data_IF_196428498380
#
_entry.id   IF_196428498380
#
_cell.length_a   1.000
_cell.length_b   1.000
_cell.length_c   1.000
_cell.angle_alpha   90.00
_cell.angle_beta   90.00
_cell.angle_gamma   90.00
#
_symmetry.space_group_name_H-M   'P 1'
#
loop_
_entity.id
_entity.type
_entity.pdbx_description
1 polymer ?
#
# COMPACT_ATOMS: atom_id res chain seq x y z
N UNK A 1 13.87 2.25 3.24
CA UNK A 1 12.65 2.43 2.52
C UNK A 1 12.29 0.74 2.38
N UNK A 2 10.57 0.34 2.38
CA UNK A 2 10.88 -1.07 2.18
C UNK A 2 9.80 -0.96 0.89
N UNK A 3 10.63 -1.65 0.01
CA UNK A 3 9.51 -2.35 -0.91
C UNK A 3 8.80 -3.51 -0.70
N UNK A 4 7.21 -3.14 -1.49
CA UNK A 4 6.31 -4.19 -1.26
C UNK A 4 5.15 -4.54 -3.00
N UNK A 5 5.09 -5.76 -3.19
CA UNK A 5 3.86 -6.21 -4.38
C UNK A 5 2.88 -5.57 -3.39
N UNK A 6 1.72 -5.31 -4.67
CA UNK A 6 0.30 -5.76 -3.63
C UNK A 6 0.29 -6.68 -3.21
N UNK A 7 0.01 -7.73 -3.69
CA UNK A 7 0.37 -9.25 -3.04
C UNK A 7 1.02 -9.16 -1.59
N UNK A 8 1.61 -8.95 -1.46
CA UNK A 8 2.42 -8.80 -0.01
C UNK A 8 1.63 -8.05 0.74
N UNK A 9 1.24 -7.05 0.38
CA UNK A 9 0.68 -5.81 1.66
C UNK A 9 -1.06 -6.46 1.83
N UNK A 10 -1.09 -7.62 1.19
CA UNK A 10 -2.74 -8.24 1.72
C UNK A 10 -2.32 -9.88 2.40
N UNK A 11 -1.33 -9.86 2.29
CA UNK A 11 -0.74 -11.09 3.04
C UNK A 11 -0.96 -11.07 4.24
N UNK A 12 -1.45 -12.06 5.10
CA UNK A 12 -1.57 -12.00 6.57
C UNK A 12 -0.49 -12.04 6.94
N UNK A 13 0.61 -12.61 6.89
CA UNK A 13 2.01 -12.73 7.09
C UNK A 13 2.63 -11.42 7.57
N UNK A 14 2.97 -10.70 6.49
CA UNK A 14 3.33 -9.70 6.55
C UNK A 14 2.34 -8.40 7.06
N UNK A 15 0.92 -8.83 6.88
CA UNK A 15 0.13 -7.59 8.49
C UNK A 15 0.62 -8.13 9.53
N UNK A 16 0.38 -9.72 10.03
CA UNK A 16 0.84 -9.51 11.48
C UNK A 16 2.23 -9.17 12.04
N UNK A 17 3.03 -9.71 11.08
CA UNK A 17 4.65 -9.89 11.61
C UNK A 17 5.12 -8.56 11.35
N UNK A 18 4.87 -7.77 10.34
CA UNK A 18 5.00 -5.98 10.08
C UNK A 18 4.54 -5.27 10.51
N UNK A 19 3.25 -4.68 9.49
CA UNK A 19 2.30 -3.99 9.73
C UNK A 19 1.33 -3.35 10.75
N UNK A 20 1.40 -4.02 11.76
CA UNK A 20 0.53 -4.54 12.82
C UNK A 20 1.61 -3.84 14.23
N UNK A 21 2.60 -3.99 14.01
CA UNK A 21 3.68 -4.04 14.94
C UNK A 21 4.15 -2.31 15.28
N UNK A 22 3.78 -2.33 17.11
CA UNK A 22 3.98 -0.45 17.09
C UNK A 22 5.12 0.04 16.81
N UNK A 23 6.27 -0.54 16.89
CA UNK A 23 7.64 -0.43 16.58
C UNK A 23 7.39 0.47 14.59
N UNK A 24 7.16 -0.57 14.79
CA UNK A 24 7.06 -0.21 12.68
C UNK A 24 5.80 0.88 12.53
N UNK A 25 4.29 0.85 12.93
CA UNK A 25 3.64 2.18 12.48
C UNK A 25 4.21 3.32 13.56
N UNK A 26 5.09 3.29 14.08
CA UNK A 26 5.79 4.74 14.77
C UNK A 26 6.43 5.55 14.19
N UNK A 27 7.60 4.53 13.40
CA UNK A 27 8.43 4.81 12.16
C UNK A 27 7.91 5.05 11.07
N UNK A 28 7.01 4.72 10.51
CA UNK A 28 6.15 5.30 9.29
C UNK A 28 6.66 6.59 8.73
N UNK A 29 6.93 7.05 7.58
CA UNK A 29 7.33 7.79 7.11
C UNK A 29 6.26 8.64 6.18
N UNK A 30 6.07 7.78 4.99
CA UNK A 30 5.26 7.68 3.80
C UNK A 30 4.55 6.60 3.42
N UNK A 31 3.45 6.49 3.18
CA UNK A 31 2.92 5.31 1.97
C UNK A 31 3.39 5.82 0.66
N UNK A 32 3.93 5.52 0.06
CA UNK A 32 4.06 5.32 -1.73
C UNK A 32 3.18 4.32 -2.28
N UNK A 33 2.54 4.56 -3.26
CA UNK A 33 1.63 3.88 -4.37
C UNK A 33 2.19 4.18 -5.68
N UNK A 34 3.24 2.85 -6.37
CA UNK A 34 3.81 3.40 -7.65
C UNK A 34 2.59 2.71 -8.82
N UNK A 35 3.20 3.31 -9.86
CA UNK A 35 1.85 2.83 -11.13
C UNK A 35 0.34 2.73 -10.74
N UNK A 36 0.06 3.80 -10.35
CA UNK A 36 -1.28 4.82 -9.54
C UNK A 36 -2.53 3.98 -10.63
N UNK A 37 -2.12 4.62 -11.88
CA UNK A 37 -3.27 3.87 -12.80
C UNK A 37 -3.50 2.66 -12.67
N UNK A 38 -3.01 1.95 -12.44
CA UNK A 38 -3.03 0.43 -11.93
C UNK A 38 -4.59 0.51 -11.23
N UNK A 39 -5.04 1.59 -10.71
CA UNK A 39 -6.51 1.56 -9.52
C UNK A 39 -7.52 1.35 -10.80
N UNK A 40 -7.53 2.32 -11.72
CA UNK A 40 -8.63 2.93 -12.88
C UNK A 40 -8.55 2.62 -14.36
N UNK A 41 -7.24 2.59 -14.49
CA UNK A 41 -7.20 2.49 -16.24
C UNK A 41 -7.41 1.40 -16.50
N UNK A 42 -6.68 0.48 -16.04
CA UNK A 42 -6.02 -1.47 -16.30
C UNK A 42 -6.33 -2.52 -15.09
N UNK A 43 -6.83 -1.90 -13.49
CA UNK A 43 -6.85 -2.31 -12.49
C UNK A 43 -8.37 -3.08 -12.14
N UNK A 44 -9.05 -2.66 -13.15
CA UNK A 44 -10.29 -3.54 -12.82
C UNK A 44 -10.08 -5.09 -12.94
N UNK A 45 -9.45 -5.48 -13.98
CA UNK A 45 -8.71 -6.78 -14.16
C UNK A 45 -7.52 -6.96 -14.01
N UNK A 46 -6.60 -6.32 -14.17
CA UNK A 46 -5.05 -6.80 -13.94
C UNK A 46 -4.68 -6.14 -12.68
N UNK A 47 -3.99 -7.10 -12.02
CA UNK A 47 -3.54 -7.04 -10.70
C UNK A 47 -4.25 -6.25 -9.45
N UNK A 48 -5.50 -6.96 -9.18
CA UNK A 48 -6.65 -6.51 -8.73
C UNK A 48 -6.62 -6.27 -7.08
N UNK A 49 -5.60 -6.99 -6.73
CA UNK A 49 -4.86 -6.74 -5.32
C UNK A 49 -4.51 -4.93 -4.93
N UNK A 50 -4.67 -4.09 -6.00
CA UNK A 50 -4.04 -2.60 -6.02
C UNK A 50 -5.35 -2.18 -5.15
N UNK A 51 -6.45 -2.48 -5.69
CA UNK A 51 -7.87 -2.01 -5.74
C UNK A 51 -7.78 -2.20 -3.38
N UNK A 52 -7.07 -2.80 -2.79
CA UNK A 52 -6.79 -3.58 -1.65
C UNK A 52 -5.78 -2.13 -0.58
N UNK A 53 -5.07 -1.55 -1.62
CA UNK A 53 -4.10 -0.30 -1.01
C UNK A 53 -5.03 0.71 -0.05
N UNK A 54 -6.22 0.90 -0.54
CA UNK A 54 -7.30 1.59 0.15
C UNK A 54 -7.37 1.24 1.58
N UNK A 55 -7.81 0.44 1.62
CA UNK A 55 -7.98 -0.99 2.97
C UNK A 55 -6.67 -0.52 4.06
N UNK A 56 -5.60 -0.98 3.30
CA UNK A 56 -4.47 -1.24 3.87
C UNK A 56 -4.00 0.20 4.35
N UNK A 57 -4.35 1.56 3.61
CA UNK A 57 -4.47 2.83 4.52
C UNK A 57 -4.57 2.89 5.78
N UNK A 58 -5.98 2.10 6.42
CA UNK A 58 -5.89 1.91 7.73
C UNK A 58 -5.03 1.72 8.72
N UNK A 59 -4.47 0.45 8.40
CA UNK A 59 -3.28 0.17 9.15
C UNK A 59 -2.24 0.92 9.18
N UNK A 60 -2.18 2.24 8.49
CA UNK A 60 -1.08 3.53 8.81
C UNK A 60 -1.54 4.54 9.65
N UNK A 61 -0.66 4.60 9.97
CA UNK A 61 -1.28 6.22 11.38
C UNK A 61 -1.69 7.18 10.56
N UNK A 62 -2.88 7.92 11.00
CA UNK A 62 -3.33 9.53 10.28
C UNK A 62 -2.26 10.32 9.91
N UNK A 63 -0.85 10.27 10.67
CA UNK A 63 -0.26 11.73 10.22
C UNK A 63 0.72 10.97 9.16
N UNK A 64 0.67 10.33 8.21
CA UNK A 64 1.54 9.25 7.51
C UNK A 64 1.32 9.48 5.70
N UNK A 65 1.93 10.65 5.03
CA UNK A 65 1.26 10.64 3.74
C UNK A 65 1.09 10.08 3.18
N UNK A 66 0.38 9.43 1.87
CA UNK A 66 -0.08 9.01 0.74
C UNK A 66 0.35 9.60 -0.41
N UNK A 67 1.53 8.82 -0.96
CA UNK A 67 1.63 9.41 -2.25
C UNK A 67 1.32 8.51 -3.11
N UNK A 68 0.68 9.17 -4.27
CA UNK A 68 0.60 7.90 -5.55
C UNK A 68 1.91 8.30 -6.86
N UNK A 69 2.11 7.82 -7.52
CA UNK A 69 3.06 7.89 -8.49
C UNK A 69 2.69 7.27 -9.63
N UNK A 70 2.31 8.05 -11.21
CA UNK A 70 2.60 7.12 -12.23
C UNK A 70 2.80 7.91 -13.11
N UNK A 71 3.45 7.24 -14.57
CA UNK A 71 3.96 7.69 -15.51
C UNK A 71 2.38 8.26 -16.54
N UNK A 72 1.33 7.50 -16.70
CA UNK A 72 0.36 7.14 -17.48
C UNK A 72 -1.00 6.99 -16.88
N UNK A 73 -1.67 8.18 -17.87
CA UNK A 73 -3.52 7.71 -17.03
C UNK A 73 -4.43 7.08 -17.96
#
# INVERSE_FOLDING_TARGET
VLLMTPEMLVSTGVRRGLLDRQDFKRRQAALMVDEAHLLDAWGQKFRTEYKQIGHVRQLFAERVPLLAFTATL
#
